data_IF_380106778296
#
_entry.id   IF_380106778296
#
_cell.length_a   1.000
_cell.length_b   1.000
_cell.length_c   1.000
_cell.angle_alpha   90.00
_cell.angle_beta   90.00
_cell.angle_gamma   90.00
#
_symmetry.space_group_name_H-M   'P 1'
#
loop_
_entity.id
_entity.type
_entity.pdbx_description
1 polymer ?
#
# COMPACT_ATOMS: atom_id res chain seq x y z
N UNK A 1 27.18 56.19 14.34
CA UNK A 1 26.35 54.58 14.94
C UNK A 1 25.36 53.63 14.54
N UNK A 2 24.85 54.63 13.52
CA UNK A 2 23.84 53.45 12.08
C UNK A 2 24.31 52.38 11.74
N UNK A 3 25.53 52.01 11.47
CA UNK A 3 26.22 51.52 10.45
C UNK A 3 26.83 50.09 10.65
N UNK A 4 26.67 49.85 11.92
CA UNK A 4 27.16 48.89 12.79
C UNK A 4 26.17 47.95 12.87
N UNK A 5 25.01 47.73 12.96
CA UNK A 5 24.10 46.93 12.91
C UNK A 5 23.56 46.83 11.48
N UNK A 6 23.57 46.91 10.46
CA UNK A 6 24.20 47.14 9.19
C UNK A 6 25.40 45.93 9.11
N UNK A 7 26.59 46.26 9.49
CA UNK A 7 27.89 45.68 9.50
C UNK A 7 27.59 44.19 10.13
N UNK A 8 26.31 43.82 11.43
CA UNK A 8 26.06 42.90 11.66
C UNK A 8 25.67 42.09 10.75
N UNK A 9 24.14 42.28 9.63
CA UNK A 9 23.88 41.92 8.65
C UNK A 9 24.16 41.45 7.77
N UNK A 10 25.40 42.46 6.80
CA UNK A 10 26.55 42.47 6.01
C UNK A 10 27.23 40.83 7.07
N UNK A 11 27.86 40.99 7.85
CA UNK A 11 28.63 39.78 8.32
C UNK A 11 27.82 38.37 8.56
N UNK A 12 26.36 38.46 8.61
CA UNK A 12 25.07 37.29 8.41
C UNK A 12 25.23 36.87 6.89
N UNK A 13 25.64 38.01 5.97
CA UNK A 13 25.70 37.29 4.85
C UNK A 13 26.95 37.07 5.02
N UNK A 14 28.17 37.27 4.90
CA UNK A 14 29.47 36.81 4.38
C UNK A 14 29.71 35.63 5.35
N UNK A 15 29.15 35.13 6.26
CA UNK A 15 29.40 33.99 7.15
C UNK A 15 28.91 32.95 6.80
N UNK A 16 26.96 33.43 6.04
CA UNK A 16 26.27 32.31 5.09
C UNK A 16 26.87 32.17 3.79
N UNK A 17 27.49 33.43 3.14
CA UNK A 17 28.27 33.22 1.79
C UNK A 17 29.66 32.51 1.91
N UNK A 18 29.95 32.11 2.85
CA UNK A 18 31.21 31.36 3.36
C UNK A 18 30.58 29.74 3.40
N UNK A 19 29.64 29.76 3.40
CA UNK A 19 29.22 28.19 3.36
C UNK A 19 28.14 27.71 2.52
N UNK A 20 28.23 28.57 1.20
CA UNK A 20 27.44 27.78 -0.08
C UNK A 20 26.22 27.91 0.33
N UNK A 21 25.76 28.44 1.23
CA UNK A 21 23.99 28.81 1.23
C UNK A 21 23.68 29.79 0.53
N UNK A 22 22.99 30.07 -1.09
CA UNK A 22 22.42 31.17 -1.61
C UNK A 22 21.55 31.94 -0.48
N UNK A 23 20.96 33.15 -1.15
CA UNK A 23 20.08 33.89 -0.62
C UNK A 23 18.63 33.78 0.00
N UNK A 24 18.21 32.28 -0.15
CA UNK A 24 17.30 31.76 0.42
C UNK A 24 17.00 31.96 2.11
N UNK A 25 16.21 32.75 2.34
CA UNK A 25 15.59 32.83 4.24
C UNK A 25 16.18 31.35 4.76
N UNK A 26 16.90 31.36 5.55
CA UNK A 26 17.63 30.62 6.24
C UNK A 26 16.59 28.88 6.98
N UNK A 27 15.44 29.99 7.22
CA UNK A 27 14.34 29.33 8.24
C UNK A 27 13.87 28.32 6.77
N UNK A 28 13.54 28.87 5.66
CA UNK A 28 12.45 28.08 4.68
C UNK A 28 13.44 26.98 4.35
N UNK A 29 14.98 26.73 4.45
CA UNK A 29 15.69 26.03 3.88
C UNK A 29 15.40 24.97 5.34
N UNK A 30 15.32 24.83 6.15
CA UNK A 30 15.63 24.26 7.64
C UNK A 30 13.99 23.47 7.54
N UNK A 31 12.28 24.17 6.97
CA UNK A 31 10.96 23.76 6.76
C UNK A 31 11.07 23.01 5.64
N UNK A 32 12.11 22.87 4.63
CA UNK A 32 12.15 22.21 3.43
C UNK A 32 12.47 20.60 4.05
N UNK A 33 14.13 20.84 4.56
CA UNK A 33 14.33 19.27 4.71
C UNK A 33 13.23 18.47 5.51
N UNK A 34 12.87 19.64 7.07
CA UNK A 34 11.85 18.59 7.66
C UNK A 34 11.07 18.30 7.17
N UNK A 35 9.92 19.08 5.90
CA UNK A 35 8.89 18.78 5.19
C UNK A 35 9.10 17.33 4.52
N UNK A 36 10.97 16.93 3.92
CA UNK A 36 10.83 16.61 3.10
C UNK A 36 11.31 14.96 3.88
N UNK A 37 11.88 14.63 5.14
CA UNK A 37 12.06 14.20 5.62
C UNK A 37 11.15 13.34 6.79
N UNK A 38 10.00 14.33 6.85
CA UNK A 38 8.68 13.67 7.41
C UNK A 38 8.03 13.06 5.92
N UNK A 39 8.05 13.63 5.11
CA UNK A 39 7.45 12.85 3.73
C UNK A 39 7.88 11.28 3.83
N UNK A 40 9.04 11.31 4.01
CA UNK A 40 10.28 9.97 3.66
C UNK A 40 9.77 9.30 5.13
N UNK A 41 9.60 9.94 6.15
CA UNK A 41 9.10 8.74 7.35
C UNK A 41 7.53 8.22 7.30
N UNK A 42 7.09 8.70 6.74
CA UNK A 42 5.86 8.65 6.33
C UNK A 42 5.49 7.64 5.98
N UNK A 43 6.07 7.48 4.23
CA UNK A 43 6.35 6.44 3.42
C UNK A 43 7.03 5.40 4.24
N UNK A 44 7.94 5.47 4.74
CA UNK A 44 8.48 4.13 5.47
C UNK A 44 7.63 3.72 6.37
N UNK A 45 6.85 4.22 7.00
CA UNK A 45 5.79 3.83 7.98
C UNK A 45 4.67 2.84 7.46
N UNK A 46 4.57 3.15 6.28
CA UNK A 46 3.66 3.01 5.10
C UNK A 46 4.17 1.43 4.76
N UNK A 47 5.25 1.10 4.55
CA UNK A 47 5.89 0.38 3.64
C UNK A 47 6.18 -0.80 5.41
N UNK A 48 6.24 -0.08 6.53
CA UNK A 48 6.32 -0.89 7.50
C UNK A 48 5.10 -1.96 7.85
N UNK A 49 4.34 -1.25 7.99
CA UNK A 49 3.06 -1.61 8.05
C UNK A 49 3.07 -2.40 6.86
N UNK A 50 3.13 -2.56 5.61
CA UNK A 50 2.63 -3.37 4.24
C UNK A 50 3.85 -4.71 4.86
N UNK A 51 5.13 -4.36 4.87
CA UNK A 51 6.11 -5.46 5.15
C UNK A 51 5.20 -6.38 6.06
N UNK A 52 5.17 -6.00 6.97
CA UNK A 52 4.34 -7.20 8.66
C UNK A 52 3.38 -8.28 8.02
N UNK A 53 2.31 -7.26 7.15
CA UNK A 53 1.53 -8.35 6.27
C UNK A 53 1.69 -9.26 5.71
N UNK A 54 2.82 -9.00 4.97
CA UNK A 54 2.73 -10.00 3.77
C UNK A 54 3.33 -11.44 4.20
N UNK A 55 4.16 -11.59 5.39
CA UNK A 55 3.81 -12.89 5.92
C UNK A 55 2.39 -13.89 6.27
N UNK A 56 1.35 -12.81 7.33
CA UNK A 56 0.34 -13.28 7.47
C UNK A 56 -0.41 -13.61 6.20
N UNK A 57 -0.26 -12.54 4.83
CA UNK A 57 -1.22 -13.17 4.20
C UNK A 57 -1.05 -14.26 3.59
N UNK A 58 0.38 -14.55 3.10
CA UNK A 58 1.01 -15.65 2.66
C UNK A 58 0.65 -16.98 3.75
N UNK A 59 0.40 -17.03 5.11
CA UNK A 59 0.25 -17.97 5.74
C UNK A 59 -1.64 -18.58 5.57
N UNK A 60 -2.21 -16.94 5.26
CA UNK A 60 -3.59 -17.74 4.97
C UNK A 60 -3.88 -18.28 3.43
N UNK A 61 -3.21 -17.96 2.64
CA UNK A 61 -2.95 -18.65 1.49
C UNK A 61 -2.99 -19.94 2.10
N UNK A 62 -1.70 -20.33 2.31
CA UNK A 62 -1.25 -21.61 2.27
C UNK A 62 -2.27 -22.35 3.38
N UNK A 63 -2.53 -21.90 4.22
CA UNK A 63 -3.94 -22.52 5.03
C UNK A 63 -5.50 -22.82 4.28
N UNK A 64 -5.17 -21.50 3.45
CA UNK A 64 -6.71 -22.34 2.45
C UNK A 64 -6.33 -23.20 1.46
N UNK A 65 -5.43 -23.48 0.85
CA UNK A 65 -4.81 -24.53 0.31
C UNK A 65 -4.97 -25.35 0.59
N UNK A 66 -4.41 -25.82 2.01
CA UNK A 66 -4.74 -26.78 2.77
C UNK A 66 -6.04 -27.35 3.54
N UNK A 67 -6.48 -26.22 3.49
CA UNK A 67 -7.92 -27.03 3.80
C UNK A 67 -8.84 -26.76 3.02
N UNK A 68 -8.77 -26.73 1.43
CA UNK A 68 -9.12 -27.24 0.46
C UNK A 68 -8.77 -29.03 0.14
N UNK A 69 -7.41 -29.00 0.15
CA UNK A 69 -6.68 -30.48 -0.31
C UNK A 69 -7.55 -31.50 0.57
N UNK A 70 -7.35 -30.93 2.16
CA UNK A 70 -8.06 -31.79 3.38
C UNK A 70 -9.58 -32.15 2.99
N UNK A 71 -10.18 -30.89 2.36
CA UNK A 71 -12.00 -30.77 2.24
C UNK A 71 -11.98 -31.76 0.82
N UNK A 72 -11.42 -32.55 0.07
CA UNK A 72 -11.49 -33.21 -1.25
C UNK A 72 -12.14 -34.63 -0.53
N UNK A 73 -11.50 -34.85 0.53
CA UNK A 73 -12.33 -36.22 0.66
C UNK A 73 -13.89 -36.12 0.41
N UNK A 74 -14.68 -37.15 0.39
CA UNK A 74 -15.91 -36.81 0.33
C UNK A 74 -16.43 -36.85 1.65
N UNK A 75 -17.65 -35.63 1.79
CA UNK A 75 -17.93 -35.54 2.52
C UNK A 75 -19.41 -35.84 2.44
N UNK A 76 -19.99 -36.42 2.54
CA UNK A 76 -21.86 -36.82 2.49
C UNK A 76 -22.45 -36.26 3.21
N UNK A 77 -22.97 -34.71 2.42
CA UNK A 77 -23.84 -33.64 3.48
C UNK A 77 -25.35 -34.36 4.04
N UNK A 78 -25.73 -35.49 3.25
CA UNK A 78 -26.96 -36.13 3.61
C UNK A 78 -27.04 -37.57 4.22
N UNK A 79 -27.20 -37.39 5.83
CA UNK A 79 -27.05 -39.11 6.11
C UNK A 79 -26.79 -39.00 7.52
N UNK A 80 -27.46 -40.02 8.23
CA UNK A 80 -27.45 -39.84 9.83
C UNK A 80 -26.03 -41.15 10.03
N UNK A 81 -25.04 -40.92 10.70
CA UNK A 81 -24.27 -41.12 11.85
C UNK A 81 -23.07 -42.81 10.86
N UNK A 82 -24.30 -43.43 10.71
CA UNK A 82 -23.95 -44.73 10.07
C UNK A 82 -23.81 -45.08 8.52
N UNK A 83 -25.27 -44.62 8.20
CA UNK A 83 -25.18 -44.84 6.57
C UNK A 83 -24.27 -43.10 5.97
N UNK A 84 -24.40 -42.09 6.24
CA UNK A 84 -23.05 -41.12 5.94
C UNK A 84 -21.59 -42.24 5.90
N UNK A 85 -21.28 -42.87 7.12
CA UNK A 85 -19.97 -43.22 7.50
C UNK A 85 -19.65 -44.56 6.38
N UNK A 86 -21.01 -45.46 5.92
CA UNK A 86 -21.45 -46.43 5.43
C UNK A 86 -21.07 -45.62 3.38
N UNK A 87 -21.40 -45.06 3.29
CA UNK A 87 -21.10 -44.29 2.16
C UNK A 87 -19.70 -43.71 1.80
N UNK A 88 -19.43 -42.98 2.42
CA UNK A 88 -17.57 -42.36 2.74
C UNK A 88 -16.85 -43.43 3.10
N UNK A 89 -16.81 -44.70 3.94
CA UNK A 89 -16.11 -45.62 3.68
C UNK A 89 -16.22 -46.76 2.15
N UNK A 90 -17.43 -46.50 1.71
CA UNK A 90 -17.64 -47.38 0.47
C UNK A 90 -16.89 -46.40 -0.44
N UNK A 91 -16.97 -44.87 -0.68
CA UNK A 91 -16.79 -44.49 -2.00
C UNK A 91 -15.21 -44.13 -1.47
N UNK A 92 -14.84 -43.78 -0.29
CA UNK A 92 -13.26 -43.64 -0.13
C UNK A 92 -12.47 -45.16 -0.17
N UNK A 93 -13.11 -46.27 0.12
CA UNK A 93 -12.58 -47.13 -0.25
C UNK A 93 -12.35 -48.49 -1.73
N UNK A 94 -13.56 -47.75 -2.30
CA UNK A 94 -13.64 -48.56 -3.49
C UNK A 94 -12.66 -47.87 -5.07
N UNK A 95 -12.12 -46.79 -4.91
CA UNK A 95 -11.49 -45.89 -6.11
C UNK A 95 -10.29 -45.66 -5.13
N UNK A 96 -9.13 -46.72 -5.56
CA UNK A 96 -7.20 -46.38 -5.53
C UNK A 96 -6.98 -45.45 -5.88
N UNK A 97 -7.48 -44.84 -7.15
CA UNK A 97 -6.83 -43.45 -7.90
C UNK A 97 -7.73 -42.20 -7.63
N UNK A 98 -8.68 -42.57 -6.70
CA UNK A 98 -9.38 -41.52 -6.04
C UNK A 98 -8.62 -41.02 -5.08
N UNK A 99 -8.51 -42.13 -3.87
CA UNK A 99 -7.40 -41.78 -2.86
C UNK A 99 -6.23 -41.64 -2.93
N UNK A 100 -5.10 -42.31 -4.17
CA UNK A 100 -3.75 -41.79 -4.57
C UNK A 100 -3.77 -40.32 -5.02
N UNK A 101 -4.86 -39.59 -5.66
CA UNK A 101 -4.90 -38.23 -5.72
C UNK A 101 -5.25 -37.25 -4.50
N UNK A 102 -6.25 -37.89 -3.80
CA UNK A 102 -6.15 -36.98 -2.85
C UNK A 102 -4.84 -37.22 -1.94
N UNK A 103 -4.37 -38.53 -1.63
CA UNK A 103 -3.12 -38.22 -0.70
C UNK A 103 -1.74 -37.37 -1.51
N UNK A 104 -2.15 -37.19 -3.12
CA UNK A 104 -1.07 -36.53 -3.41
C UNK A 104 -1.28 -35.10 -3.13
N UNK A 105 -2.20 -34.55 -3.32
CA UNK A 105 -2.84 -33.46 -2.62
C UNK A 105 -2.55 -33.13 -1.66
N UNK A 106 -2.95 -33.69 -0.56
CA UNK A 106 -2.37 -33.82 0.90
C UNK A 106 -0.94 -33.18 1.26
N UNK A 107 -0.46 -34.19 0.43
CA UNK A 107 0.55 -34.64 0.33
C UNK A 107 1.82 -33.13 -0.38
N UNK A 108 1.52 -32.48 -1.36
CA UNK A 108 1.66 -31.30 -2.80
C UNK A 108 1.29 -30.40 -1.34
N UNK A 109 -0.07 -29.86 -0.56
CA UNK A 109 0.02 -28.96 0.44
C UNK A 109 1.07 -28.82 1.66
N UNK A 110 1.19 -29.89 2.42
CA UNK A 110 2.72 -30.37 3.18
C UNK A 110 3.54 -29.47 2.29
N UNK A 111 3.77 -29.89 1.13
CA UNK A 111 5.10 -29.97 0.75
C UNK A 111 4.99 -27.85 0.50
N UNK A 112 3.59 -27.64 0.41
CA UNK A 112 3.92 -26.39 0.28
C UNK A 112 3.65 -25.15 1.39
N UNK A 113 3.73 -25.89 2.60
CA UNK A 113 3.90 -25.73 4.11
C UNK A 113 4.88 -25.41 4.79
N UNK A 114 6.15 -26.61 4.28
CA UNK A 114 7.46 -26.55 4.25
C UNK A 114 8.12 -26.12 3.83
N UNK A 115 7.85 -25.41 2.40
CA UNK A 115 8.38 -24.68 1.72
C UNK A 115 8.13 -23.23 2.42
N UNK A 116 7.43 -22.45 2.13
CA UNK A 116 6.59 -21.50 2.74
C UNK A 116 7.36 -21.20 3.96
N UNK A 117 7.06 -22.25 4.80
CA UNK A 117 7.51 -22.67 6.18
C UNK A 117 8.91 -22.23 6.50
N UNK A 118 9.82 -23.35 5.82
CA UNK A 118 11.63 -22.45 5.84
C UNK A 118 11.98 -21.71 5.20
N UNK A 119 11.24 -21.68 4.26
CA UNK A 119 12.17 -20.38 3.38
C UNK A 119 11.74 -18.48 2.85
N UNK A 120 10.17 -18.67 3.41
CA UNK A 120 9.24 -17.29 3.71
C UNK A 120 9.14 -17.09 5.19
N UNK A 121 9.16 -17.84 6.08
CA UNK A 121 8.17 -17.85 7.38
C UNK A 121 9.70 -18.06 8.73
N UNK A 122 10.42 -18.70 8.69
CA UNK A 122 11.91 -18.38 9.04
C UNK A 122 12.58 -16.95 9.00
N UNK A 123 12.86 -16.63 10.51
CA UNK A 123 13.87 -14.95 10.64
C UNK A 123 14.54 -14.91 9.66
N UNK A 124 15.11 -15.86 9.30
CA UNK A 124 16.75 -15.34 8.26
C UNK A 124 16.08 -14.99 6.69
N UNK A 125 15.26 -14.58 6.32
CA UNK A 125 14.79 -13.82 4.85
C UNK A 125 15.26 -13.02 4.53
N UNK A 126 15.66 -12.46 3.73
CA UNK A 126 15.92 -10.97 3.23
C UNK A 126 14.75 -10.28 3.59
N UNK A 127 13.75 -10.35 3.50
CA UNK A 127 12.22 -9.60 3.87
C UNK A 127 12.28 -9.18 5.16
N UNK A 128 12.92 -10.37 6.15
CA UNK A 128 12.93 -10.04 7.61
C UNK A 128 14.48 -9.12 8.39
N UNK A 129 15.23 -9.14 6.84
CA UNK A 129 16.35 -8.24 7.00
C UNK A 129 16.09 -6.90 7.13
N UNK A 130 15.46 -6.54 5.81
CA UNK A 130 14.88 -5.44 5.32
C UNK A 130 13.65 -4.44 6.29
N UNK A 131 12.86 -5.47 6.94
CA UNK A 131 11.81 -5.15 7.50
C UNK A 131 12.64 -4.29 9.14
N UNK A 132 13.88 -4.82 9.26
CA UNK A 132 14.83 -4.74 10.37
C UNK A 132 15.17 -3.13 10.32
N UNK A 133 15.94 -2.89 8.64
CA UNK A 133 16.24 -1.84 8.17
C UNK A 133 15.30 -0.97 7.82
N UNK A 134 14.21 -1.02 7.13
CA UNK A 134 12.91 0.35 7.48
C UNK A 134 12.46 0.15 9.18
N UNK A 135 12.54 -0.58 10.23
CA UNK A 135 12.11 0.12 11.33
C UNK A 135 13.76 0.95 11.75
N UNK A 136 14.59 0.35 11.69
CA UNK A 136 16.14 1.36 12.18
C UNK A 136 15.51 2.71 11.31
N UNK A 137 15.54 2.61 10.16
CA UNK A 137 15.30 3.62 9.55
C UNK A 137 13.69 5.03 10.06
N UNK A 138 13.71 4.35 10.44
CA UNK A 138 12.06 4.62 10.66
C UNK A 138 12.17 5.66 12.51
N UNK A 139 13.03 4.70 13.57
CA UNK A 139 13.50 5.30 14.52
C UNK A 139 14.31 6.37 14.66
N UNK A 140 15.61 6.43 13.69
CA UNK A 140 16.62 7.12 13.47
C UNK A 140 15.76 8.38 12.78
N UNK A 141 14.43 8.36 12.21
CA UNK A 141 14.09 9.89 11.70
C UNK A 141 13.30 10.49 12.75
N UNK A 142 12.26 9.66 12.90
CA UNK A 142 11.98 9.95 14.30
C UNK A 142 12.87 10.51 15.98
N UNK A 143 14.18 9.88 15.82
CA UNK A 143 15.05 10.73 16.57
C UNK A 143 15.60 11.69 16.39
N UNK A 144 16.08 12.18 15.15
CA UNK A 144 16.14 13.06 14.62
C UNK A 144 15.70 14.77 14.21
N UNK A 145 14.24 14.21 14.02
CA UNK A 145 13.13 15.23 14.06
C UNK A 145 12.83 15.91 15.71
N UNK A 146 13.08 14.53 16.35
CA UNK A 146 11.79 14.72 17.48
C UNK A 146 12.62 15.09 18.64
N UNK A 147 14.56 15.20 18.90
CA UNK A 147 14.89 15.68 19.64
C UNK A 147 16.17 16.47 19.41
N UNK A 148 16.53 16.57 18.18
CA UNK A 148 17.26 17.35 17.40
C UNK A 148 16.55 18.41 16.76
N UNK A 149 15.45 18.14 16.45
CA UNK A 149 14.83 19.37 16.14
C UNK A 149 14.44 20.46 17.57
N UNK A 150 13.80 19.83 18.17
CA UNK A 150 13.43 20.19 19.84
C UNK A 150 15.22 20.92 19.98
N UNK A 151 16.13 20.52 20.10
CA UNK A 151 17.43 21.46 20.30
C UNK A 151 17.79 22.23 19.55
N UNK A 152 17.68 22.42 18.16
CA UNK A 152 17.56 23.68 17.42
C UNK A 152 16.73 24.54 18.01
N UNK A 153 15.43 24.22 18.01
CA UNK A 153 14.29 25.21 18.56
C UNK A 153 14.49 25.72 19.90
N UNK A 154 14.71 25.00 21.14
CA UNK A 154 15.82 25.65 22.25
C UNK A 154 16.70 26.65 21.93
N UNK A 155 17.82 26.11 21.17
CA UNK A 155 19.19 27.26 20.74
C UNK A 155 18.44 28.49 19.87
N UNK A 156 17.24 28.39 19.42
CA UNK A 156 16.59 29.58 18.32
C UNK A 156 16.07 30.55 19.75
N UNK A 157 15.06 29.85 20.79
CA UNK A 157 14.81 30.47 21.48
C UNK A 157 15.22 31.06 22.25
N UNK A 158 17.11 30.97 22.78
CA UNK A 158 17.63 31.46 23.18
C UNK A 158 18.65 32.24 22.32
N UNK A 159 18.59 32.75 21.62
CA UNK A 159 18.90 33.58 20.46
C UNK A 159 17.97 34.90 20.43
N UNK A 160 16.69 34.57 20.24
CA UNK A 160 15.47 35.43 20.33
C UNK A 160 15.40 36.22 22.12
N UNK A 161 15.55 35.31 22.68
CA UNK A 161 16.04 36.01 23.89
C UNK A 161 17.12 37.21 24.40
N UNK A 162 18.35 36.62 23.91
CA UNK A 162 19.59 37.68 23.74
C UNK A 162 19.13 39.26 22.76
N UNK A 163 18.32 38.50 21.37
CA UNK A 163 18.43 39.43 20.84
C UNK A 163 17.42 40.83 21.00
N UNK A 164 16.48 40.19 21.53
CA UNK A 164 15.04 41.50 22.00
C UNK A 164 15.78 41.77 23.36
N UNK A 165 16.85 41.34 24.20
CA UNK A 165 17.14 41.90 25.13
C UNK A 165 18.39 43.28 25.03
N UNK A 166 19.06 43.02 23.79
CA UNK A 166 19.75 44.18 23.16
C UNK A 166 19.24 44.94 22.63
N UNK A 167 18.26 44.57 21.90
CA UNK A 167 17.71 45.80 20.98
C UNK A 167 16.72 46.47 22.22
N UNK A 168 15.99 46.44 23.62
CA UNK A 168 15.44 47.04 24.24
C UNK A 168 16.59 47.70 24.94
N UNK A 169 17.56 47.03 25.50
CA UNK A 169 18.73 47.88 25.97
C UNK A 169 19.42 49.23 25.13
N UNK A 170 19.67 48.69 24.21
CA UNK A 170 20.04 49.55 22.46
C UNK A 170 18.86 50.84 22.25
N UNK A 171 17.77 50.62 22.38
CA UNK A 171 16.72 51.83 22.72
C UNK A 171 16.83 52.73 23.99
N UNK A 172 17.37 51.99 25.17
CA UNK A 172 16.61 52.59 26.07
C UNK A 172 18.29 53.86 26.34
N UNK A 173 19.69 53.08 25.72
CA UNK A 173 20.28 53.88 25.36
C UNK A 173 20.33 54.79 24.20
N UNK A 174 19.56 55.15 23.66
CA UNK A 174 19.49 56.25 22.69
C UNK A 174 18.11 57.25 23.27
N UNK A 175 17.09 56.75 24.25
CA UNK A 175 16.41 57.58 24.64
C UNK A 175 17.23 58.64 26.19
N UNK A 176 17.75 58.04 26.94
CA UNK A 176 18.33 58.09 28.13
C UNK A 176 19.93 58.87 27.76
N UNK A 177 20.70 59.80 28.22
CA UNK A 177 21.87 59.59 28.59
C UNK A 177 22.39 58.88 29.42
N UNK A 178 23.19 58.02 28.50
CA UNK A 178 23.58 56.60 28.93
C UNK A 178 24.58 56.37 29.97
N UNK A 179 24.66 56.05 31.14
CA UNK A 179 25.46 55.82 32.19
C UNK A 179 26.66 54.87 31.98
N UNK A 180 27.65 54.56 32.50
CA UNK A 180 28.74 54.02 31.90
C UNK A 180 28.23 52.21 32.49
N UNK A 181 27.19 52.07 33.40
CA UNK A 181 26.99 50.62 33.72
C UNK A 181 25.71 50.06 32.59
N UNK A 182 24.91 50.77 32.20
CA UNK A 182 24.17 50.39 31.37
C UNK A 182 24.64 49.89 29.49
N UNK A 183 26.24 50.82 29.46
CA UNK A 183 26.50 50.21 28.91
C UNK A 183 27.44 48.93 28.94
N UNK A 184 28.09 49.06 29.63
CA UNK A 184 28.65 47.47 30.34
C UNK A 184 27.86 46.41 30.57
N UNK A 185 26.52 46.75 30.59
CA UNK A 185 25.50 45.59 30.56
C UNK A 185 25.22 45.29 29.18
N UNK A 186 24.80 46.33 28.21
CA UNK A 186 25.21 46.25 26.67
C UNK A 186 26.01 45.17 26.15
N UNK A 187 26.93 45.97 26.40
CA UNK A 187 28.33 44.98 26.11
C UNK A 187 28.40 43.21 26.37
N UNK A 188 27.75 42.99 28.00
CA UNK A 188 28.06 41.87 28.02
C UNK A 188 26.64 41.05 27.41
N UNK A 189 25.35 41.48 27.08
CA UNK A 189 24.74 41.03 26.52
C UNK A 189 24.86 40.91 24.87
N UNK A 190 25.34 41.72 24.05
CA UNK A 190 26.23 41.39 22.99
C UNK A 190 26.87 40.43 23.17
N UNK A 191 27.78 39.93 23.71
CA UNK A 191 28.54 38.99 23.71
C UNK A 191 27.58 37.62 23.82
N UNK A 192 27.06 37.40 25.03
CA UNK A 192 26.09 36.37 24.65
C UNK A 192 24.97 36.27 23.81
N UNK A 193 24.51 37.39 22.85
CA UNK A 193 23.92 37.32 21.74
C UNK A 193 25.03 36.36 20.78
N UNK A 194 26.05 37.10 20.62
CA UNK A 194 26.90 36.50 19.51
C UNK A 194 27.31 34.33 19.75
N UNK A 195 27.25 34.85 20.84
CA UNK A 195 27.35 33.41 21.58
C UNK A 195 26.12 32.31 21.26
N UNK A 196 25.06 32.84 21.65
CA UNK A 196 23.66 31.84 21.27
C UNK A 196 23.31 32.07 19.90
N UNK A 197 23.64 32.95 19.02
CA UNK A 197 23.85 32.69 17.88
C UNK A 197 24.27 31.82 17.19
N UNK A 198 25.68 31.49 16.84
CA UNK A 198 26.99 30.79 17.12
C UNK A 198 25.84 29.82 17.29
N UNK A 199 25.84 28.99 18.35
CA UNK A 199 25.30 27.50 19.28
C UNK A 199 23.90 27.60 17.88
N UNK A 200 23.03 28.53 17.87
CA UNK A 200 21.52 28.22 17.00
C UNK A 200 22.17 27.72 15.54
N UNK A 201 22.78 28.73 14.90
CA UNK A 201 23.40 28.18 13.14
C UNK A 201 24.34 27.05 13.54
N UNK A 202 24.55 26.42 14.47
CA UNK A 202 25.63 25.05 14.30
C UNK A 202 24.80 24.03 14.49
N UNK A 203 23.78 23.84 15.59
CA UNK A 203 22.99 22.89 15.21
C UNK A 203 22.13 23.28 14.65
N UNK A 204 21.78 24.34 13.64
CA UNK A 204 20.56 24.12 12.70
C UNK A 204 21.36 23.46 11.84
N UNK A 205 22.62 24.01 11.28
CA UNK A 205 23.62 23.00 10.39
C UNK A 205 23.46 21.57 10.16
N UNK A 206 23.78 21.25 11.80
CA UNK A 206 23.71 19.92 11.52
C UNK A 206 22.74 18.96 11.98
N UNK A 207 21.70 19.87 11.88
CA UNK A 207 20.27 19.16 11.79
C UNK A 207 19.67 19.31 10.29
N UNK A 208 20.10 20.39 9.35
CA UNK A 208 20.20 20.10 8.10
C UNK A 208 20.86 18.92 7.43
N UNK A 209 22.15 19.17 7.53
CA UNK A 209 22.97 17.70 6.84
C UNK A 209 22.64 16.66 7.56
N UNK A 210 22.12 16.21 8.76
CA UNK A 210 21.64 14.90 9.49
C UNK A 210 20.29 14.88 8.16
N UNK A 211 19.50 15.63 8.31
CA UNK A 211 18.38 14.94 7.68
C UNK A 211 18.37 15.33 6.17
N UNK A 212 19.84 15.86 5.20
CA UNK A 212 19.81 15.41 4.02
C UNK A 212 20.38 14.12 4.24
N UNK A 213 21.38 13.70 5.03
CA UNK A 213 21.66 12.59 4.72
C UNK A 213 20.91 10.83 5.29
N UNK A 214 19.85 11.08 6.00
CA UNK A 214 18.99 10.46 6.21
C UNK A 214 17.93 10.24 5.14
N UNK A 215 17.45 11.47 4.48
CA UNK A 215 16.49 11.80 3.49
C UNK A 215 17.19 10.51 2.10
N UNK A 216 18.34 10.86 1.97
CA UNK A 216 19.27 9.86 0.77
C UNK A 216 19.37 8.91 0.63
N UNK A 217 19.30 8.02 2.34
CA UNK A 217 19.05 6.66 2.60
C UNK A 217 17.56 6.27 2.15
N UNK A 218 16.40 7.48 1.88
CA UNK A 218 15.47 6.50 2.07
C UNK A 218 15.31 6.12 0.13
N UNK A 219 16.09 6.22 -0.34
CA UNK A 219 15.57 5.93 -1.89
C UNK A 219 16.18 4.65 -1.93
N UNK A 220 17.53 4.37 -1.41
CA UNK A 220 18.35 3.09 -1.46
C UNK A 220 17.83 2.25 -0.75
N UNK A 221 16.96 2.52 0.47
CA UNK A 221 15.87 1.58 1.22
C UNK A 221 14.91 1.25 0.81
N UNK A 222 14.06 1.94 -0.25
CA UNK A 222 13.35 1.58 -1.11
C UNK A 222 13.50 0.83 -2.17
N UNK A 223 14.84 1.09 -2.90
CA UNK A 223 15.17 -0.49 -3.80
C UNK A 223 15.47 -1.37 -2.94
N UNK A 224 16.01 -1.60 -1.69
CA UNK A 224 16.23 -3.13 -1.14
C UNK A 224 15.03 -3.37 -0.69
N UNK A 225 13.82 -2.64 -0.01
CA UNK A 225 12.42 -3.45 0.12
C UNK A 225 12.06 -3.90 -1.43
N UNK A 226 11.87 -3.27 -2.56
CA UNK A 226 10.88 -3.42 -3.91
C UNK A 226 11.78 -5.01 -4.35
N UNK A 227 13.19 -4.95 -4.21
CA UNK A 227 13.68 -6.17 -4.22
C UNK A 227 13.66 -7.55 -3.44
N UNK A 228 13.61 -7.24 -1.84
CA UNK A 228 13.13 -8.43 -1.39
C UNK A 228 12.14 -8.75 -1.03
N UNK A 229 11.09 -7.86 -1.82
CA UNK A 229 9.37 -8.26 -1.90
C UNK A 229 9.45 -9.07 -2.98
N UNK A 230 9.66 -8.56 -4.48
CA UNK A 230 9.75 -9.21 -5.57
C UNK A 230 10.44 -10.39 -5.22
N UNK A 231 11.61 -11.06 -4.94
CA UNK A 231 12.05 -12.15 -4.38
C UNK A 231 11.36 -12.72 -3.90
N UNK A 232 10.63 -12.57 -2.54
CA UNK A 232 10.37 -12.97 -1.84
C UNK A 232 8.28 -13.73 -2.61
N UNK A 233 8.01 -13.07 -3.42
CA UNK A 233 6.68 -13.32 -3.79
C UNK A 233 7.19 -14.09 -5.03
N UNK A 234 7.79 -13.89 -5.92
CA UNK A 234 8.71 -14.84 -6.64
C UNK A 234 8.55 -16.68 -6.01
N UNK A 235 9.65 -16.56 -5.10
CA UNK A 235 9.95 -17.38 -4.60
C UNK A 235 8.44 -18.35 -3.95
N UNK A 236 7.69 -17.81 -3.25
CA UNK A 236 5.96 -18.03 -2.82
C UNK A 236 5.08 -18.77 -3.82
N UNK A 237 5.40 -17.93 -5.23
CA UNK A 237 4.98 -18.32 -6.58
C UNK A 237 5.00 -19.53 -7.06
N UNK A 238 7.00 -19.63 -7.43
CA UNK A 238 7.55 -20.70 -7.37
C UNK A 238 7.06 -22.18 -6.65
N UNK A 239 6.92 -21.75 -5.53
CA UNK A 239 6.62 -23.21 -4.50
C UNK A 239 4.88 -23.14 -4.71
N UNK A 240 3.99 -22.51 -5.21
CA UNK A 240 2.47 -22.64 -5.25
C UNK A 240 2.45 -23.21 -6.94
N UNK A 241 3.66 -23.31 -8.04
CA UNK A 241 3.29 -23.38 -9.14
C UNK A 241 3.38 -25.24 -9.18
N UNK A 242 4.74 -25.28 -8.18
CA UNK A 242 5.13 -26.90 -8.01
C UNK A 242 3.97 -27.36 -7.52
N UNK A 243 3.13 -27.06 -6.87
CA UNK A 243 2.14 -27.65 -6.20
C UNK A 243 1.07 -28.00 -7.12
N UNK A 244 0.73 -26.96 -7.73
CA UNK A 244 -0.09 -27.02 -9.01
C UNK A 244 0.23 -27.77 -10.39
N UNK A 245 1.30 -28.25 -10.42
CA UNK A 245 1.63 -28.82 -11.55
C UNK A 245 1.37 -30.38 -11.45
N UNK A 246 1.85 -30.66 -10.11
CA UNK A 246 1.94 -32.36 -9.18
C UNK A 246 0.55 -32.32 -8.78
N UNK A 247 -0.86 -31.79 -8.74
CA UNK A 247 -2.14 -31.94 -8.95
C UNK A 247 -2.52 -31.95 -10.16
N UNK A 248 -2.21 -31.17 -11.14
CA UNK A 248 -2.46 -31.26 -12.74
C UNK A 248 -1.94 -32.63 -13.47
N UNK A 249 -0.92 -32.71 -12.96
CA UNK A 249 -0.35 -34.26 -13.65
C UNK A 249 -0.96 -35.30 -13.10
N UNK A 250 -1.72 -35.66 -11.69
CA UNK A 250 -2.66 -36.45 -11.20
C UNK A 250 -3.80 -36.40 -11.64
N UNK A 251 -4.57 -35.21 -11.90
CA UNK A 251 -5.43 -34.92 -12.58
C UNK A 251 -5.61 -35.73 -13.97
N UNK A 252 -4.48 -35.32 -14.82
CA UNK A 252 -4.41 -35.66 -16.14
C UNK A 252 -4.52 -37.44 -15.95
N UNK A 253 -3.57 -37.99 -15.54
CA UNK A 253 -3.25 -39.78 -15.64
C UNK A 253 -5.21 -40.15 -14.95
N UNK A 254 -5.75 -39.17 -13.81
CA UNK A 254 -7.00 -39.92 -13.45
C UNK A 254 -7.96 -40.08 -14.64
N UNK A 255 -8.17 -38.85 -15.71
CA UNK A 255 -8.96 -38.49 -16.82
C UNK A 255 -8.72 -39.91 -17.94
N UNK A 256 -7.46 -39.48 -18.19
CA UNK A 256 -6.82 -40.70 -19.36
C UNK A 256 -7.15 -42.27 -18.61
N UNK A 257 -7.15 -42.32 -17.42
CA UNK A 257 -7.55 -43.63 -16.53
C UNK A 257 -9.29 -44.19 -17.00
N UNK A 258 -10.20 -42.93 -17.21
CA UNK A 258 -10.93 -43.19 -17.12
C UNK A 258 -11.76 -43.14 -18.70
N UNK A 259 -10.63 -42.72 -19.54
CA UNK A 259 -11.25 -42.37 -20.81
C UNK A 259 -10.71 -44.31 -21.52
N UNK A 260 -9.86 -44.72 -20.98
CA UNK A 260 -9.67 -46.16 -21.07
C UNK A 260 -10.76 -47.31 -20.52
N UNK A 261 -11.17 -47.05 -19.29
CA UNK A 261 -12.49 -47.75 -19.28
C UNK A 261 -13.77 -46.92 -19.76
N UNK A 262 -13.88 -47.88 -20.64
CA UNK A 262 -14.87 -47.71 -21.58
C UNK A 262 -16.67 -47.99 -21.63
N UNK A 263 -16.69 -46.24 -20.70
CA UNK A 263 -18.06 -45.83 -19.58
C UNK A 263 -19.17 -46.61 -20.88
N UNK A 264 -18.97 -46.36 -22.32
CA UNK A 264 -20.09 -46.44 -23.53
C UNK A 264 -20.41 -48.24 -23.72
N UNK A 265 -19.44 -48.96 -23.15
CA UNK A 265 -19.19 -50.16 -23.18
C UNK A 265 -20.04 -51.00 -21.96
N UNK A 266 -20.42 -50.47 -20.99
CA UNK A 266 -21.19 -50.19 -19.71
C UNK A 266 -22.81 -49.97 -20.08
N UNK A 267 -23.20 -49.00 -20.57
CA UNK A 267 -24.67 -48.11 -21.11
C UNK A 267 -25.18 -49.21 -21.85
N UNK A 268 -24.40 -50.33 -22.35
CA UNK A 268 -25.33 -51.61 -23.55
C UNK A 268 -25.98 -52.70 -22.69
N UNK A 269 -25.54 -52.51 -21.25
CA UNK A 269 -26.59 -53.46 -20.57
C UNK A 269 -27.31 -52.81 -19.58
N UNK A 270 -27.87 -51.42 -19.40
CA UNK A 270 -29.35 -51.35 -18.54
C UNK A 270 -30.24 -51.23 -19.46
N UNK A 271 -31.41 -51.89 -18.52
CA UNK A 271 -32.55 -52.33 -19.37
C UNK A 271 -33.22 -51.01 -19.68
N UNK A 272 -34.42 -51.17 -20.68
CA UNK A 272 -34.60 -50.06 -21.29
C UNK A 272 -35.93 -49.43 -20.24
N UNK A 273 -35.85 -49.93 -19.07
CA UNK A 273 -36.87 -49.18 -18.52
C UNK A 273 -36.01 -47.70 -17.66
N UNK A 274 -34.78 -48.13 -17.50
CA UNK A 274 -33.80 -47.19 -16.62
C UNK A 274 -33.74 -45.88 -17.39
N UNK A 275 -33.08 -46.00 -19.11
CA UNK A 275 -33.01 -44.94 -19.90
C UNK A 275 -34.31 -43.80 -19.42
N UNK A 276 -35.52 -43.26 -19.20
CA UNK A 276 -36.35 -42.54 -18.92
C UNK A 276 -35.86 -41.24 -17.76
N UNK A 277 -34.83 -41.36 -17.15
CA UNK A 277 -34.45 -40.26 -16.34
C UNK A 277 -33.99 -38.81 -16.83
N UNK A 278 -34.70 -38.38 -17.43
CA UNK A 278 -34.66 -36.91 -17.74
C UNK A 278 -33.66 -36.17 -16.82
N UNK A 279 -32.44 -36.51 -16.41
CA UNK A 279 -31.42 -35.58 -16.12
C UNK A 279 -31.19 -34.13 -16.55
N UNK A 280 -31.52 -33.21 -15.95
CA UNK A 280 -31.53 -32.27 -16.13
C UNK A 280 -29.66 -31.63 -15.68
N UNK A 281 -29.12 -31.31 -16.86
CA UNK A 281 -28.05 -31.06 -16.37
C UNK A 281 -27.14 -30.18 -16.03
N UNK A 282 -26.43 -30.32 -14.84
CA UNK A 282 -26.20 -29.07 -13.45
C UNK A 282 -25.39 -28.48 -14.35
N UNK A 283 -25.94 -27.44 -14.30
CA UNK A 283 -24.94 -25.93 -14.63
C UNK A 283 -23.70 -25.62 -13.88
N UNK A 284 -22.89 -26.29 -15.08
CA UNK A 284 -21.45 -26.25 -14.87
C UNK A 284 -21.12 -24.91 -13.49
N UNK A 285 -20.14 -24.68 -12.80
CA UNK A 285 -19.84 -23.58 -11.91
C UNK A 285 -19.23 -22.41 -12.90
N UNK A 286 -19.72 -21.70 -13.29
CA UNK A 286 -19.15 -20.38 -13.88
C UNK A 286 -17.66 -19.96 -13.55
N UNK A 287 -16.95 -19.73 -14.36
CA UNK A 287 -15.65 -19.36 -14.05
C UNK A 287 -16.08 -18.23 -13.89
N UNK A 288 -14.77 -17.57 -12.78
CA UNK A 288 -14.98 -15.67 -12.59
C UNK A 288 -14.70 -15.11 -13.77
N UNK A 289 -14.56 -15.32 -14.85
CA UNK A 289 -15.03 -14.74 -15.90
C UNK A 289 -16.32 -14.31 -16.40
N UNK A 290 -16.90 -15.63 -16.42
CA UNK A 290 -18.34 -15.60 -17.10
C UNK A 290 -19.38 -15.40 -15.86
N UNK A 291 -19.04 -15.58 -14.55
CA UNK A 291 -20.09 -15.43 -13.34
C UNK A 291 -19.91 -13.63 -13.30
N UNK A 292 -18.70 -13.06 -13.77
CA UNK A 292 -18.63 -11.65 -13.59
C UNK A 292 -19.63 -11.25 -15.14
N UNK A 293 -19.50 -11.78 -16.07
CA UNK A 293 -20.48 -11.33 -17.27
C UNK A 293 -22.23 -11.76 -17.13
N UNK A 294 -21.87 -13.11 -16.54
CA UNK A 294 -23.46 -13.15 -16.10
C UNK A 294 -24.67 -12.12 -14.74
N UNK A 295 -23.56 -12.43 -13.96
CA UNK A 295 -24.12 -10.53 -13.22
C UNK A 295 -24.34 -9.46 -13.92
N UNK A 296 -23.04 -9.47 -14.64
CA UNK A 296 -23.64 -8.03 -15.42
C UNK A 296 -24.86 -8.15 -16.42
N UNK A 297 -24.66 -8.62 -16.98
CA UNK A 297 -26.18 -9.31 -18.04
C UNK A 297 -27.42 -9.39 -17.14
N UNK A 298 -27.32 -9.42 -15.90
CA UNK A 298 -28.52 -10.16 -14.65
C UNK A 298 -28.70 -8.82 -14.04
N UNK A 299 -28.16 -7.33 -13.83
CA UNK A 299 -28.55 -6.03 -13.40
C UNK A 299 -29.56 -5.81 -13.94
N UNK A 300 -30.64 -5.61 -12.87
CA UNK A 300 -31.93 -5.12 -13.09
C UNK A 300 -31.59 -3.99 -13.99
N UNK A 301 -32.07 -3.84 -15.03
CA UNK A 301 -32.17 -2.22 -15.85
C UNK A 301 -33.15 -1.08 -15.39
N UNK A 302 -32.28 -0.50 -14.07
CA UNK A 302 -33.19 0.38 -13.35
C UNK A 302 -33.11 2.16 -14.32
N UNK A 303 -34.01 2.28 -14.99
CA UNK A 303 -34.00 3.08 -15.95
C UNK A 303 -33.44 4.91 -15.22
N UNK A 304 -32.42 4.90 -15.97
CA UNK A 304 -31.83 6.29 -15.45
C UNK A 304 -32.23 7.74 -15.27
N UNK A 305 -32.64 8.59 -14.01
CA UNK A 305 -32.40 9.53 -13.90
C UNK A 305 -32.93 11.03 -15.39
N UNK A 306 -33.31 11.36 -15.47
CA UNK A 306 -32.99 12.72 -16.52
C UNK A 306 -32.17 13.48 -16.53
N UNK A 307 -30.99 13.56 -17.56
CA UNK A 307 -29.59 14.33 -17.27
C UNK A 307 -28.30 13.57 -17.20
N UNK A 308 -28.85 11.96 -16.93
CA UNK A 308 -27.85 10.67 -16.85
C UNK A 308 -27.93 9.88 -18.33
N UNK A 309 -27.08 9.92 -19.03
CA UNK A 309 -26.34 8.86 -20.09
C UNK A 309 -25.79 7.72 -19.97
N UNK A 310 -26.14 6.27 -20.41
CA UNK A 310 -25.23 5.04 -19.90
C UNK A 310 -24.38 4.88 -21.54
N UNK A 311 -23.28 4.76 -21.54
CA UNK A 311 -22.48 4.79 -22.61
C UNK A 311 -21.79 2.93 -22.45
N UNK A 312 -21.21 2.51 -23.37
CA UNK A 312 -20.20 1.64 -22.89
C UNK A 312 -19.08 1.89 -24.27
N UNK A 313 -18.05 1.66 -23.05
CA UNK A 313 -16.31 1.92 -23.31
C UNK A 313 -15.58 1.01 -24.20
N UNK A 314 -15.49 1.76 -26.07
CA UNK A 314 -15.06 0.79 -27.07
C UNK A 314 -13.77 -0.47 -26.51
N UNK A 315 -13.07 0.18 -25.82
CA UNK A 315 -11.83 0.06 -25.48
C UNK A 315 -11.87 -1.35 -24.45
N UNK A 316 -12.62 -1.44 -23.33
CA UNK A 316 -13.02 -2.14 -22.18
C UNK A 316 -14.22 -2.82 -22.25
N UNK A 317 -15.40 -2.39 -23.04
CA UNK A 317 -16.40 -2.66 -22.72
C UNK A 317 -17.52 -2.93 -21.76
N UNK A 318 -16.98 -2.06 -20.81
CA UNK A 318 -17.31 -1.71 -19.67
C UNK A 318 -18.44 -0.44 -19.83
N UNK A 319 -19.46 -1.07 -18.73
CA UNK A 319 -20.46 0.95 -18.85
C UNK A 319 -19.76 2.05 -17.84
N UNK A 320 -20.12 3.23 -18.50
CA UNK A 320 -20.36 4.51 -17.57
C UNK A 320 -20.86 5.20 -17.41
N UNK A 321 -21.32 5.87 -16.46
CA UNK A 321 -22.58 6.90 -16.66
C UNK A 321 -21.67 8.07 -16.81
N UNK A 322 -22.65 8.69 -17.65
CA UNK A 322 -22.23 10.30 -17.93
C UNK A 322 -23.37 11.29 -17.08
N UNK A 323 -22.94 12.05 -16.34
CA UNK A 323 -23.67 13.17 -15.55
C UNK A 323 -23.85 14.45 -16.43
N UNK A 324 -24.99 14.78 -17.37
CA UNK A 324 -25.22 15.87 -18.06
C UNK A 324 -24.90 17.24 -17.21
N UNK A 325 -25.83 16.79 -16.04
CA UNK A 325 -25.75 18.04 -15.20
C UNK A 325 -24.48 18.40 -14.25
N UNK A 326 -24.05 17.55 -13.92
CA UNK A 326 -22.42 17.95 -13.09
C UNK A 326 -21.35 17.40 -13.72
N UNK A 327 -21.76 16.96 -15.24
CA UNK A 327 -20.45 17.11 -16.74
C UNK A 327 -19.35 16.19 -15.90
N UNK A 328 -19.49 15.02 -15.31
CA UNK A 328 -18.78 14.14 -14.59
C UNK A 328 -19.35 12.77 -15.31
N UNK A 329 -18.40 12.04 -15.50
CA UNK A 329 -18.32 10.28 -15.72
C UNK A 329 -17.61 9.64 -14.72
N UNK A 330 -18.98 8.19 -14.25
CA UNK A 330 -18.53 8.11 -13.33
C UNK A 330 -18.72 6.05 -13.68
N UNK A 331 -18.00 5.44 -13.64
CA UNK A 331 -18.03 3.97 -13.02
C UNK A 331 -18.99 3.34 -12.48
N UNK A 332 -19.99 4.14 -11.41
CA UNK A 332 -20.58 3.12 -10.97
C UNK A 332 -22.14 4.00 -11.40
N UNK A 333 -23.72 3.51 -11.34
CA UNK A 333 -24.84 3.68 -11.72
C UNK A 333 -25.47 5.06 -10.42
N UNK A 334 -26.18 6.05 -11.16
CA UNK A 334 -26.71 7.03 -10.04
C UNK A 334 -27.11 6.49 -9.02
N UNK A 335 -26.50 6.67 -7.75
CA UNK A 335 -27.92 6.22 -6.77
C UNK A 335 -28.92 7.10 -6.28
N UNK A 336 -29.78 6.51 -5.69
CA UNK A 336 -30.90 7.58 -5.73
C UNK A 336 -31.30 9.32 -5.16
N UNK A 337 -30.27 9.78 -3.90
CA UNK A 337 -30.02 10.99 -3.74
C UNK A 337 -29.38 11.43 -5.03
N UNK A 338 -28.67 11.04 -5.97
CA UNK A 338 -28.35 11.67 -7.34
C UNK A 338 -29.03 12.08 -8.22
N UNK A 339 -30.55 10.86 -8.28
CA UNK A 339 -31.50 11.43 -8.85
C UNK A 339 -32.61 12.56 -8.83
N UNK A 340 -32.61 13.00 -7.58
CA UNK A 340 -33.08 14.31 -6.78
C UNK A 340 -32.61 15.47 -7.84
N UNK A 341 -31.08 15.42 -7.72
CA UNK A 341 -30.42 16.47 -8.20
C UNK A 341 -30.77 16.40 -9.50
N UNK A 342 -30.63 15.58 -10.31
CA UNK A 342 -30.74 15.77 -12.10
C UNK A 342 -32.16 15.94 -12.15
N UNK A 343 -33.36 15.76 -11.52
CA UNK A 343 -35.04 16.32 -11.81
C UNK A 343 -34.62 17.71 -11.93
N UNK A 344 -33.85 18.28 -10.72
CA UNK A 344 -33.83 19.83 -10.22
C UNK A 344 -33.66 21.18 -11.25
N UNK A 345 -32.62 20.43 -12.26
CA UNK A 345 -31.61 21.03 -13.50
C UNK A 345 -32.63 21.25 -14.70
N UNK A 346 -32.38 23.51 -14.79
CA UNK A 346 -32.96 23.83 -15.49
C UNK A 346 -32.80 23.20 -17.03
N UNK A 347 -33.75 22.59 -17.97
CA UNK A 347 -33.26 22.05 -19.73
C UNK A 347 -32.82 23.14 -20.34
N UNK A 348 -31.88 23.13 -20.57
CA UNK A 348 -30.90 23.82 -21.33
C UNK A 348 -30.60 23.00 -22.59
N UNK A 349 -30.57 23.82 -24.33
CA UNK A 349 -30.58 23.25 -25.26
C UNK A 349 -29.02 22.41 -25.55
N UNK A 350 -29.01 21.22 -26.12
CA UNK A 350 -27.95 20.30 -26.23
C UNK A 350 -27.60 20.93 -27.40
N UNK A 351 -25.84 21.41 -27.63
CA UNK A 351 -25.01 21.32 -29.19
C UNK A 351 -24.90 20.18 -28.93
N UNK A 352 -24.71 19.28 -29.91
CA UNK A 352 -23.20 17.65 -30.12
C UNK A 352 -21.43 18.37 -30.07
N UNK A 353 -21.53 18.18 -29.01
CA UNK A 353 -19.83 18.26 -29.01
C UNK A 353 -19.30 17.08 -29.71
N UNK A 354 -18.85 17.64 -30.84
CA UNK A 354 -17.92 16.55 -31.46
C UNK A 354 -16.74 16.25 -30.77
N UNK A 355 -16.28 14.50 -31.12
CA UNK A 355 -14.83 14.60 -30.09
C UNK A 355 -13.27 15.41 -31.09
N UNK A 356 -12.96 15.81 -30.90
CA UNK A 356 -11.75 16.13 -31.38
C UNK A 356 -10.81 14.80 -31.06
N UNK A 357 -9.75 14.67 -32.09
CA UNK A 357 -8.89 13.50 -31.97
C UNK A 357 -7.45 13.64 -30.71
N UNK A 358 -7.54 12.81 -29.86
CA UNK A 358 -6.15 13.08 -29.68
C UNK A 358 -4.92 12.49 -30.09
N UNK A 359 -3.96 13.52 -30.05
CA UNK A 359 -2.81 13.39 -30.71
C UNK A 359 -1.59 12.31 -30.05
N UNK A 360 -1.67 11.18 -30.93
CA UNK A 360 -0.74 10.08 -30.24
C UNK A 360 0.87 10.85 -29.74
#
# INVERSE_FOLDING_TARGET
MPNLLHSAKILFLSSTQRAGLDEGDVSEVQTEWDLKLRRALDNAEEIERGLSQVNPAWKAVVRSVKSTCTSAKVVVSEGTGRKKKQVEDTFNGADEAYLEFVHASEEAAAQLEGVCGRELFTGGTTLAHVLSEVRQYIESCRTLINYIGKDVNSARLEFDHYYNKCERLSERARERRVNETALERLVRNRVKLERSRDRYVARKRNYIDSARAHYYKYPVLARSVLAAVWSYQMSAAEALQEVTDTIEDKVSANVETAKALDIHGMSANVPEEDRKVEIEAPELPLTSYEAAKKFESQRPHVPLPAGWEERVDPATGRRFYISHVEKTTSWEPPTPPQYEKAIKAPKGKFEPVTPSPVRV
#
